data_IF_614612659826
#
_entry.id   IF_614612659826
#
_cell.length_a   1.000
_cell.length_b   1.000
_cell.length_c   1.000
_cell.angle_alpha   90.00
_cell.angle_beta   90.00
_cell.angle_gamma   90.00
#
_symmetry.space_group_name_H-M   'P 1'
#
loop_
_entity.id
_entity.type
_entity.pdbx_description
1 polymer ?
#
# COMPACT_ATOMS: atom_id res chain seq x y z
N UNK A 1 -3.54 -18.26 16.02
CA UNK A 1 -2.93 -19.13 15.05
C UNK A 1 -3.61 -18.73 13.91
N UNK A 2 -2.14 -17.85 13.10
CA UNK A 2 -2.54 -17.51 11.31
C UNK A 2 -2.83 -18.57 10.96
N UNK A 3 -4.23 -18.37 10.32
CA UNK A 3 -4.74 -18.23 9.21
C UNK A 3 -4.34 -18.89 8.17
N UNK A 4 -3.62 -19.60 7.26
CA UNK A 4 -3.00 -19.72 5.87
C UNK A 4 -3.83 -19.63 4.46
N UNK A 5 -5.38 -19.30 4.51
CA UNK A 5 -6.20 -18.50 4.05
C UNK A 5 -5.85 -16.96 4.02
N UNK A 6 -5.83 -16.41 5.06
CA UNK A 6 -5.63 -15.29 5.21
C UNK A 6 -4.92 -14.64 5.01
N UNK A 7 -3.13 -15.18 4.95
CA UNK A 7 -2.15 -15.11 4.94
C UNK A 7 -1.68 -15.20 3.44
N UNK A 8 -2.45 -16.21 3.09
CA UNK A 8 -2.54 -16.01 1.68
C UNK A 8 -2.82 -14.75 0.76
N UNK A 9 -4.21 -14.85 0.89
CA UNK A 9 -5.45 -13.30 0.57
C UNK A 9 -4.60 -12.24 0.63
N UNK A 10 -4.13 -11.94 2.10
CA UNK A 10 -2.76 -10.83 2.40
C UNK A 10 -1.83 -10.88 1.42
N UNK A 11 -1.48 -12.04 1.16
CA UNK A 11 -0.11 -11.73 0.30
C UNK A 11 -0.48 -11.40 -1.04
N UNK A 12 -1.62 -12.25 -1.56
CA UNK A 12 -1.83 -11.80 -3.04
C UNK A 12 -2.16 -10.70 -3.10
N UNK A 13 -3.29 -10.13 -2.10
CA UNK A 13 -3.65 -8.22 -2.22
C UNK A 13 -2.86 -7.38 -2.19
N UNK A 14 -1.52 -7.72 -1.63
CA UNK A 14 -0.17 -6.89 -2.07
C UNK A 14 0.06 -6.88 -3.14
N UNK A 15 0.73 -8.64 -3.67
CA UNK A 15 1.01 -8.32 -5.12
C UNK A 15 -0.03 -8.19 -6.39
N UNK A 16 -1.36 -8.36 -6.38
CA UNK A 16 -2.01 -7.59 -7.24
C UNK A 16 -1.98 -6.28 -6.93
N UNK A 17 -2.13 -5.57 -5.79
CA UNK A 17 -1.77 -4.49 -5.55
C UNK A 17 -0.65 -3.40 -6.58
N UNK A 18 0.59 -4.06 -6.32
CA UNK A 18 1.57 -3.64 -6.65
C UNK A 18 1.78 -3.69 -8.25
N UNK A 19 1.40 -5.11 -9.09
CA UNK A 19 1.04 -5.28 -10.15
C UNK A 19 0.07 -4.05 -10.98
N UNK A 20 -0.68 -3.87 -10.01
CA UNK A 20 -1.92 -2.95 -10.50
C UNK A 20 -1.24 -1.65 -11.07
N UNK A 21 -0.52 -0.85 -9.55
CA UNK A 21 -0.14 0.22 -9.86
C UNK A 21 0.87 0.42 -11.07
N UNK A 22 2.27 -0.91 -10.82
CA UNK A 22 3.06 -0.76 -12.13
C UNK A 22 2.04 -0.96 -13.53
N UNK A 23 1.20 -1.52 -13.88
CA UNK A 23 0.51 -1.53 -15.25
C UNK A 23 -0.23 -0.15 -15.46
N UNK A 24 -0.79 0.48 -14.13
CA UNK A 24 -1.26 1.40 -14.97
C UNK A 24 -0.33 3.02 -14.84
N UNK A 25 0.95 2.81 -13.85
CA UNK A 25 2.09 3.94 -14.26
C UNK A 25 2.46 3.44 -15.85
N UNK A 26 2.59 2.34 -16.24
CA UNK A 26 3.16 2.03 -17.64
C UNK A 26 2.67 2.23 -18.60
N UNK A 27 1.38 1.88 -18.85
CA UNK A 27 0.37 2.34 -19.53
C UNK A 27 0.41 3.77 -20.05
N UNK A 28 -0.12 4.80 -18.64
CA UNK A 28 -0.29 5.65 -18.69
C UNK A 28 1.16 6.29 -19.47
N UNK A 29 2.00 5.50 -18.84
CA UNK A 29 3.52 6.65 -19.28
C UNK A 29 3.52 6.32 -21.47
N UNK A 30 3.45 5.06 -21.34
CA UNK A 30 3.32 4.79 -23.24
C UNK A 30 5.01 4.13 -23.22
N UNK A 31 5.61 3.60 -22.12
CA UNK A 31 6.96 3.56 -22.35
C UNK A 31 7.52 2.46 -20.99
N UNK A 32 8.61 1.58 -20.90
CA UNK A 32 8.69 0.92 -19.49
C UNK A 32 10.35 1.73 -19.29
N UNK A 33 10.75 2.18 -20.31
CA UNK A 33 12.39 2.06 -20.10
C UNK A 33 12.51 4.17 -19.23
N UNK A 34 11.73 3.77 -17.92
CA UNK A 34 11.82 4.70 -16.77
C UNK A 34 12.69 3.75 -15.60
N UNK A 35 14.30 4.11 -15.24
CA UNK A 35 14.87 3.48 -14.48
C UNK A 35 14.16 3.84 -13.12
N UNK A 36 14.09 5.09 -12.90
CA UNK A 36 13.65 5.88 -11.52
C UNK A 36 12.42 5.01 -11.01
N UNK A 37 11.23 4.47 -11.86
CA UNK A 37 10.18 4.04 -11.67
C UNK A 37 10.55 2.08 -11.30
N UNK A 38 11.60 1.53 -12.30
CA UNK A 38 11.98 0.39 -11.57
C UNK A 38 12.34 0.77 -10.01
N UNK A 39 13.62 1.41 -10.08
CA UNK A 39 13.90 1.57 -9.03
C UNK A 39 12.94 1.68 -7.59
N UNK A 40 11.62 2.29 -7.63
CA UNK A 40 10.16 2.27 -6.79
C UNK A 40 9.41 1.54 -6.78
N UNK A 41 9.33 0.55 -8.09
CA UNK A 41 8.35 -0.65 -7.33
C UNK A 41 9.21 -2.08 -7.06
N UNK A 42 10.72 -1.75 -7.06
CA UNK A 42 11.30 -2.51 -6.55
C UNK A 42 11.67 -2.53 -5.17
N UNK A 43 11.49 -0.96 -4.54
CA UNK A 43 11.56 -0.86 -3.08
C UNK A 43 10.26 -1.29 -2.84
N UNK A 44 9.16 -1.15 -3.10
CA UNK A 44 7.76 -1.05 -2.86
C UNK A 44 7.94 -2.63 -2.46
N UNK A 45 8.26 -3.17 -3.71
CA UNK A 45 8.15 -5.37 -3.39
C UNK A 45 8.87 -5.36 -2.22
N UNK A 46 10.30 -4.85 -2.06
CA UNK A 46 11.36 -4.83 -0.59
C UNK A 46 10.65 -4.73 0.38
N UNK A 47 9.82 -3.19 0.55
CA UNK A 47 8.83 -3.18 1.40
C UNK A 47 7.51 -3.48 1.76
N UNK A 48 7.28 -4.33 0.86
CA UNK A 48 5.68 -5.56 1.17
C UNK A 48 6.37 -6.75 1.61
N UNK A 49 7.52 -7.15 1.32
CA UNK A 49 8.00 -8.26 1.61
C UNK A 49 8.71 -8.05 3.54
N UNK A 50 9.44 -7.09 3.01
CA UNK A 50 10.35 -6.82 4.74
C UNK A 50 8.94 -6.21 5.54
N UNK A 51 7.74 -6.02 5.41
CA UNK A 51 6.91 -5.60 6.48
C UNK A 51 5.64 -6.94 6.53
N UNK A 52 5.48 -8.16 5.58
CA UNK A 52 5.24 -9.29 5.48
C UNK A 52 5.99 -9.72 7.09
N UNK A 53 7.35 -10.13 6.47
CA UNK A 53 7.89 -10.96 7.32
C UNK A 53 7.89 -10.12 9.67
N UNK A 54 8.18 -8.93 9.61
CA UNK A 54 7.98 -8.37 10.62
C UNK A 54 6.76 -8.66 11.07
N UNK A 55 5.54 -8.28 10.40
CA UNK A 55 4.28 -8.56 10.98
C UNK A 55 3.65 -9.81 10.91
N UNK A 56 4.03 -11.10 10.17
CA UNK A 56 3.96 -12.18 10.78
C UNK A 56 5.11 -12.72 12.08
N UNK A 57 6.07 -12.18 12.14
CA UNK A 57 6.35 -12.28 13.39
C UNK A 57 6.03 -11.74 14.86
N UNK A 58 5.85 -10.19 14.48
CA UNK A 58 5.43 -9.51 15.93
C UNK A 58 3.62 -9.09 15.65
N UNK A 59 3.21 -9.31 14.91
CA UNK A 59 1.59 -9.06 15.04
C UNK A 59 1.10 -9.67 14.03
N UNK A 60 0.89 -11.23 14.21
CA UNK A 60 -0.07 -12.15 13.29
C UNK A 60 -1.60 -11.95 13.01
N UNK A 61 -1.83 -11.67 14.14
CA UNK A 61 -3.39 -11.48 13.91
C UNK A 61 -3.89 -10.33 13.11
N UNK A 62 -2.98 -9.44 12.87
CA UNK A 62 -3.15 -8.01 12.22
C UNK A 62 -3.62 -8.72 10.80
N UNK A 63 -2.79 -9.69 10.41
CA UNK A 63 -2.62 -10.57 8.86
C UNK A 63 -3.63 -11.22 8.84
N UNK A 64 -4.68 -11.83 9.84
CA UNK A 64 -5.38 -12.85 9.66
C UNK A 64 -6.43 -11.91 9.70
N UNK A 65 -6.60 -10.57 10.02
CA UNK A 65 -7.80 -9.38 9.39
C UNK A 65 -7.64 -9.02 8.75
N UNK A 66 -5.92 -7.88 8.14
CA UNK A 66 -5.93 -7.82 6.80
C UNK A 66 -6.02 -8.68 5.78
N UNK A 67 -6.03 -10.51 6.20
CA UNK A 67 -6.31 -10.99 4.72
C UNK A 67 -7.98 -11.31 4.97
N UNK A 68 -8.69 -10.87 5.87
CA UNK A 68 -10.18 -11.39 5.69
C UNK A 68 -10.40 -10.19 4.98
N UNK A 69 -12.44 -9.98 5.14
CA UNK A 69 -13.06 -9.44 4.32
C UNK A 69 -12.23 -7.95 4.87
N UNK A 70 -12.04 -6.70 3.84
CA UNK A 70 -11.41 -5.74 3.35
C UNK A 70 -13.01 -4.66 4.53
N UNK A 71 -13.85 -4.83 3.68
CA UNK A 71 -15.25 -4.47 4.17
C UNK A 71 -16.39 -5.57 5.18
N UNK A 72 -15.61 -5.15 6.52
CA UNK A 72 -16.36 -6.48 7.53
C UNK A 72 -17.88 -5.54 7.75
N UNK A 73 -18.64 -6.65 8.34
CA UNK A 73 -20.34 -5.85 8.31
C UNK A 73 -20.26 -4.98 9.08
N UNK A 74 -20.09 -5.05 10.35
CA UNK A 74 -19.47 -3.56 11.42
C UNK A 74 -19.06 -2.58 11.44
N UNK A 75 -18.11 -2.24 9.97
CA UNK A 75 -17.67 -1.20 9.00
C UNK A 75 -18.80 -0.08 8.80
N UNK A 76 -19.06 0.94 9.24
CA UNK A 76 -19.81 2.49 8.84
C UNK A 76 -19.70 2.32 7.27
N UNK A 77 -20.84 2.39 6.82
CA UNK A 77 -21.04 2.68 5.43
C UNK A 77 -20.03 3.78 4.56
N UNK A 78 -20.33 5.12 5.41
CA UNK A 78 -19.68 5.98 5.17
C UNK A 78 -18.32 5.97 4.83
N UNK A 79 -17.44 4.65 5.94
CA UNK A 79 -16.26 5.03 6.15
C UNK A 79 -15.95 3.70 4.88
N UNK A 80 -16.72 3.21 4.13
CA UNK A 80 -16.23 2.47 3.11
C UNK A 80 -16.23 3.23 1.78
N UNK A 81 -16.94 3.92 1.59
CA UNK A 81 -16.91 5.23 0.65
C UNK A 81 -15.54 5.69 0.49
N UNK A 82 -15.55 6.08 1.92
CA UNK A 82 -14.03 6.75 1.83
C UNK A 82 -12.82 6.30 1.73
N UNK A 83 -12.85 4.85 1.83
CA UNK A 83 -11.88 3.99 1.43
C UNK A 83 -11.65 3.56 0.49
N UNK A 84 -12.63 3.31 -0.49
CA UNK A 84 -12.95 3.10 -1.65
C UNK A 84 -12.36 4.26 -2.63
N UNK A 85 -12.82 5.70 -1.90
CA UNK A 85 -12.77 7.11 -2.66
C UNK A 85 -10.85 7.35 -2.59
N UNK A 86 -10.29 7.12 -1.43
CA UNK A 86 -8.94 6.88 -1.16
C UNK A 86 -7.86 5.98 -1.70
N UNK A 87 -8.38 4.76 -1.54
CA UNK A 87 -7.75 3.71 -2.81
C UNK A 87 -7.82 4.13 -3.92
N UNK A 88 -9.05 4.56 -4.53
CA UNK A 88 -8.83 4.90 -6.23
C UNK A 88 -7.67 6.14 -6.23
N UNK A 89 -8.06 7.24 -5.50
CA UNK A 89 -7.71 8.68 -6.02
C UNK A 89 -6.10 8.85 -5.26
N UNK A 90 -6.22 8.23 -3.88
CA UNK A 90 -4.77 8.13 -3.24
C UNK A 90 -4.36 7.32 -3.17
N UNK A 91 -4.50 6.20 -3.98
CA UNK A 91 -3.35 4.87 -4.59
C UNK A 91 -2.92 5.03 -5.77
N UNK A 92 -4.56 4.47 -6.73
CA UNK A 92 -4.00 4.29 -8.22
C UNK A 92 -3.92 5.79 -8.90
N UNK A 93 -4.82 7.12 -8.68
CA UNK A 93 -5.42 8.21 -9.81
C UNK A 93 -3.34 8.49 -9.73
N UNK A 94 -2.55 8.53 -8.73
CA UNK A 94 -1.31 9.04 -8.09
C UNK A 94 -0.20 8.39 -9.45
N UNK A 95 -0.59 6.93 -9.73
CA UNK A 95 0.56 6.53 -10.73
C UNK A 95 0.27 6.77 -12.38
N UNK A 96 -1.31 6.68 -12.72
CA UNK A 96 -1.43 7.51 -13.60
C UNK A 96 -1.21 8.91 -13.98
N UNK A 97 -1.29 9.92 -13.49
CA UNK A 97 -0.95 11.14 -13.40
C UNK A 97 0.26 11.39 -13.28
N UNK A 98 1.27 10.46 -12.38
CA UNK A 98 2.87 10.25 -12.90
C UNK A 98 3.37 9.55 -14.03
N UNK A 99 2.76 8.58 -14.31
CA UNK A 99 3.25 8.18 -15.71
C UNK A 99 2.77 8.76 -16.61
N UNK A 100 1.57 9.33 -17.30
CA UNK A 100 0.70 10.35 -18.00
C UNK A 100 1.89 11.89 -18.04
N UNK A 101 2.02 12.27 -17.00
CA UNK A 101 3.29 13.36 -16.90
C UNK A 101 4.56 13.12 -17.43
N UNK A 102 5.43 12.12 -17.12
CA UNK A 102 6.33 11.89 -17.67
C UNK A 102 6.46 10.93 -19.25
N UNK A 103 5.44 10.43 -19.70
CA UNK A 103 5.48 9.72 -20.96
C UNK A 103 4.74 11.13 -22.01
N UNK A 104 3.99 11.99 -21.52
CA UNK A 104 3.44 13.05 -22.64
C UNK A 104 3.53 14.43 -22.38
N UNK A 105 3.63 14.86 -20.43
CA UNK A 105 4.34 16.01 -20.73
C UNK A 105 5.71 16.43 -20.77
N UNK A 106 6.05 16.06 -19.52
CA UNK A 106 7.32 16.53 -19.06
C UNK A 106 7.41 17.86 -18.80
N UNK A 107 6.57 18.39 -17.91
CA UNK A 107 6.70 20.07 -17.89
C UNK A 107 7.74 20.45 -17.07
N UNK A 108 8.05 19.57 -16.07
CA UNK A 108 9.72 19.62 -15.32
C UNK A 108 10.31 18.58 -15.15
N UNK A 109 11.37 18.67 -15.94
CA UNK A 109 12.11 17.12 -15.20
C UNK A 109 12.88 16.95 -14.60
N UNK A 110 12.47 16.79 -13.28
CA UNK A 110 12.96 17.07 -12.02
C UNK A 110 14.02 16.05 -11.78
N UNK A 111 15.09 17.12 -11.11
CA UNK A 111 16.88 16.26 -11.35
C UNK A 111 16.47 15.16 -10.26
N UNK A 112 17.43 14.56 -10.00
CA UNK A 112 18.22 13.50 -8.84
C UNK A 112 17.51 14.01 -7.67
N UNK A 113 17.97 15.13 -7.05
CA UNK A 113 17.53 16.12 -6.05
C UNK A 113 16.39 15.69 -5.57
N UNK A 114 15.01 15.52 -6.35
CA UNK A 114 13.60 15.28 -6.17
C UNK A 114 13.53 14.12 -6.04
N UNK A 115 14.29 13.49 -6.71
CA UNK A 115 13.97 12.03 -6.58
C UNK A 115 14.23 11.35 -5.13
N UNK A 116 15.66 11.80 -5.05
CA UNK A 116 16.51 11.45 -3.49
C UNK A 116 15.64 11.93 -2.15
N UNK A 117 15.04 13.51 -2.60
CA UNK A 117 14.34 13.61 -1.29
C UNK A 117 12.56 12.86 -1.74
N UNK A 118 12.19 12.32 -2.46
CA UNK A 118 10.85 11.68 -2.85
C UNK A 118 11.21 10.07 -2.18
N UNK A 119 12.55 9.49 -2.12
CA UNK A 119 12.88 8.13 -1.78
C UNK A 119 12.81 8.72 -0.25
N UNK A 120 13.50 9.68 0.21
CA UNK A 120 14.03 9.54 1.60
C UNK A 120 12.28 10.23 2.15
N UNK A 121 11.25 10.44 2.00
CA UNK A 121 10.06 10.73 2.05
C UNK A 121 9.34 9.21 2.12
N UNK A 122 9.89 8.38 1.35
CA UNK A 122 9.03 7.24 0.95
C UNK A 122 9.51 6.28 2.09
N UNK A 123 10.89 6.37 2.46
CA UNK A 123 11.35 5.37 3.54
C UNK A 123 10.95 5.21 4.90
N UNK A 124 11.21 6.89 4.95
CA UNK A 124 10.43 7.21 6.23
C UNK A 124 8.97 6.72 6.39
N UNK A 125 8.18 7.18 5.40
CA UNK A 125 7.06 6.91 5.84
C UNK A 125 6.27 5.22 6.01
N UNK A 126 7.23 4.74 5.26
CA UNK A 126 7.31 3.01 5.54
C UNK A 126 7.41 2.85 6.90
N UNK A 127 8.67 3.38 7.77
CA UNK A 127 9.46 2.82 8.61
C UNK A 127 8.09 3.18 9.73
N UNK A 128 7.48 4.17 9.45
CA UNK A 128 6.33 4.81 10.39
C UNK A 128 5.22 4.03 10.72
N UNK A 129 4.86 3.86 8.99
CA UNK A 129 3.51 2.84 8.87
C UNK A 129 3.80 1.34 9.54
N UNK A 130 5.03 0.89 9.25
CA UNK A 130 5.69 -0.39 9.78
C UNK A 130 5.09 -0.63 11.63
N UNK A 131 5.98 0.60 11.93
CA UNK A 131 6.06 1.07 13.62
C UNK A 131 4.80 1.36 14.31
N UNK A 132 3.63 1.93 13.63
CA UNK A 132 2.46 2.21 13.64
C UNK A 132 1.85 0.92 14.15
N UNK A 133 1.85 -0.04 12.94
CA UNK A 133 1.16 -1.49 12.57
C UNK A 133 1.78 -2.76 13.64
N UNK A 134 2.60 -2.30 14.20
CA UNK A 134 3.47 -3.11 15.19
C UNK A 134 3.04 -2.63 16.84
N UNK A 135 2.94 -1.15 16.70
CA UNK A 135 2.72 -0.71 18.20
C UNK A 135 1.37 -1.06 17.90
N UNK A 136 0.10 -1.17 17.39
CA UNK A 136 -1.19 -0.92 17.27
C UNK A 136 -1.90 -2.48 16.91
N UNK A 137 -2.02 -3.28 17.42
CA UNK A 137 -2.93 -4.52 17.04
C UNK A 137 -4.11 -4.40 16.23
N UNK A 138 -4.89 -3.64 16.71
CA UNK A 138 -5.92 -2.66 15.83
C UNK A 138 -6.27 -2.24 14.64
N UNK A 139 -4.72 -1.96 13.96
CA UNK A 139 -4.59 -1.08 12.75
C UNK A 139 -5.02 -1.80 11.64
N UNK A 140 -6.48 -1.29 11.43
CA UNK A 140 -6.92 -1.43 9.95
C UNK A 140 -7.95 -0.59 9.48
N UNK A 141 -7.66 -0.65 7.98
CA UNK A 141 -8.44 0.34 7.00
C UNK A 141 -9.74 1.07 7.59
N UNK A 142 -10.63 0.37 8.53
CA UNK A 142 -11.43 0.85 8.04
C UNK A 142 -11.61 0.97 9.92
N UNK A 143 -12.28 2.48 10.32
CA UNK A 143 -12.90 2.34 11.61
C UNK A 143 -14.10 2.01 11.82
N UNK A 144 -14.04 0.79 13.22
CA UNK A 144 -14.98 -0.04 13.88
C UNK A 144 -14.25 0.05 15.22
N UNK A 145 -14.81 -0.69 16.21
CA UNK A 145 -14.65 -0.66 17.32
C UNK A 145 -14.82 -2.46 17.23
N UNK A 146 -13.86 -3.47 17.33
CA UNK A 146 -13.54 -4.37 17.75
C UNK A 146 -13.58 -5.35 18.81
N UNK A 147 -14.33 -5.45 19.32
CA UNK A 147 -15.39 -6.04 20.42
C UNK A 147 -14.66 -7.68 20.33
N UNK A 148 -14.98 -8.06 19.21
CA UNK A 148 -14.00 -9.43 19.60
C UNK A 148 -13.29 -9.29 19.71
N UNK A 149 -12.16 -8.25 19.73
CA UNK A 149 -10.60 -8.15 20.41
C UNK A 149 -10.73 -7.99 21.61
N UNK A 150 -11.73 -7.42 22.12
CA UNK A 150 -11.60 -6.57 23.69
C UNK A 150 -11.21 -4.67 23.47
N UNK A 151 -11.56 -4.55 21.64
CA UNK A 151 -11.14 -3.36 21.96
C UNK A 151 -12.17 -2.26 23.18
N UNK A 152 -12.05 -1.20 23.85
CA UNK A 152 -12.45 -0.52 24.66
C UNK A 152 -13.03 0.71 23.96
#
# INVERSE_FOLDING_TARGET
>A
MVERKNTFRYILRLFLSLIAQAIIFFAAAGQFEIPRAWIFFILTFIYYLTSFIILYRLTPELINQRGGSAFQESSKTWDKYILIVYTFLGIYAQFFVAGWDLGHINFWPLGLEYFGLGLGLFIISIVLIVWAMVQNPFFEPTVRIQKERNQK
#
